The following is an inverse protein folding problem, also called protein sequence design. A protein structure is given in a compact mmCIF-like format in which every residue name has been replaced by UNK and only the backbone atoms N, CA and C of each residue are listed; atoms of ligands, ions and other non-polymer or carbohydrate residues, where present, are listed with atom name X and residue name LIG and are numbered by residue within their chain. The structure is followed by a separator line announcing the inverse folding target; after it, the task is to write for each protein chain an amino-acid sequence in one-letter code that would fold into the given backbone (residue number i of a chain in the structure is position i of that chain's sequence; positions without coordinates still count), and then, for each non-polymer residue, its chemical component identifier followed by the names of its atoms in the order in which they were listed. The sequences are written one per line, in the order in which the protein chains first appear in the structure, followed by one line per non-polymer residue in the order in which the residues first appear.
data_IF_697957647712
#
_entry.id   IF_697957647712
#
_cell.length_a   1.000
_cell.length_b   1.000
_cell.length_c   1.000
_cell.angle_alpha   90.00
_cell.angle_beta   90.00
_cell.angle_gamma   90.00
#
_symmetry.space_group_name_H-M   'P 1'
#
loop_
_entity.id
_entity.type
_entity.pdbx_description
1 polymer ?
#
# COMPACT_ATOMS: atom_id res chain seq x y z
N UNK A 1 22.44 30.02 38.83
CA UNK A 1 21.18 29.74 38.23
C UNK A 1 21.57 28.23 37.57
N UNK A 2 20.79 27.13 37.32
CA UNK A 2 21.44 25.93 36.70
C UNK A 2 21.25 25.74 35.39
N UNK A 3 22.23 25.84 34.80
CA UNK A 3 21.90 25.75 33.30
C UNK A 3 21.13 24.49 32.78
N UNK A 4 20.03 24.46 32.49
CA UNK A 4 19.73 22.97 31.93
C UNK A 4 20.21 22.72 30.55
N UNK A 5 21.01 21.65 30.66
CA UNK A 5 21.38 20.99 29.02
C UNK A 5 20.49 20.50 28.58
N UNK A 6 20.16 20.94 27.28
CA UNK A 6 19.70 20.49 26.11
C UNK A 6 19.92 19.16 25.26
N UNK A 7 19.05 17.94 25.98
CA UNK A 7 19.03 16.61 25.20
C UNK A 7 18.77 16.52 24.12
N UNK A 8 19.32 15.76 23.33
CA UNK A 8 19.00 15.01 22.44
C UNK A 8 17.42 14.54 21.92
N UNK A 9 16.80 14.65 21.23
CA UNK A 9 15.58 13.94 21.34
C UNK A 9 15.21 12.42 21.01
N UNK A 10 16.30 12.14 20.72
CA UNK A 10 17.13 10.82 20.09
C UNK A 10 17.54 9.87 21.13
N UNK A 11 19.09 10.56 21.00
CA UNK A 11 19.92 9.41 22.62
C UNK A 11 19.60 9.91 23.43
N UNK A 12 19.06 11.30 23.97
CA UNK A 12 19.29 11.68 25.12
C UNK A 12 20.37 12.25 25.67
N UNK A 13 21.33 12.26 24.66
CA UNK A 13 22.91 12.59 24.80
C UNK A 13 22.59 14.19 25.18
N UNK A 14 23.98 15.12 25.51
CA UNK A 14 23.88 16.38 25.97
C UNK A 14 23.94 16.92 24.79
N UNK A 15 23.80 17.77 23.89
CA UNK A 15 23.65 18.78 23.08
C UNK A 15 24.55 19.77 22.92
N UNK A 16 25.60 20.14 22.57
CA UNK A 16 26.38 20.93 22.39
C UNK A 16 26.56 21.25 21.16
N UNK A 17 27.09 23.15 20.70
CA UNK A 17 26.55 24.16 19.88
C UNK A 17 25.32 24.97 20.09
N UNK A 18 24.44 25.43 19.15
CA UNK A 18 23.57 26.41 18.77
C UNK A 18 22.35 26.02 19.45
N UNK A 19 21.93 27.60 20.20
CA UNK A 19 20.50 27.00 21.32
C UNK A 19 19.69 26.28 20.60
N UNK A 20 19.09 26.56 19.16
CA UNK A 20 18.26 25.77 18.49
C UNK A 20 18.26 23.94 18.43
N UNK A 21 19.40 24.05 18.59
CA UNK A 21 19.76 22.60 18.14
C UNK A 21 19.02 21.16 18.87
N UNK A 22 18.44 20.64 18.21
CA UNK A 22 17.57 19.63 18.70
C UNK A 22 18.27 18.16 18.32
N UNK A 23 19.05 17.93 17.96
CA UNK A 23 19.87 16.37 17.82
C UNK A 23 21.40 16.57 18.03
N UNK A 24 22.00 15.62 18.74
CA UNK A 24 23.15 15.21 18.59
C UNK A 24 24.01 15.30 17.23
N UNK A 25 23.46 14.73 16.21
CA UNK A 25 24.07 14.34 14.73
C UNK A 25 23.03 14.30 13.78
N UNK A 26 23.46 14.48 12.50
CA UNK A 26 22.76 14.11 11.58
C UNK A 26 22.01 12.60 11.90
N UNK A 27 22.69 11.68 12.03
CA UNK A 27 22.21 10.37 11.95
C UNK A 27 21.12 10.19 13.40
N UNK A 28 21.03 10.82 14.74
CA UNK A 28 20.06 10.89 15.57
C UNK A 28 18.60 11.91 14.92
N UNK A 29 18.75 12.81 14.40
CA UNK A 29 17.77 13.49 13.35
C UNK A 29 16.54 12.42 12.02
N UNK A 30 17.61 11.69 11.05
CA UNK A 30 17.17 10.91 10.71
C UNK A 30 16.76 9.38 11.09
N UNK A 31 17.22 9.05 12.22
CA UNK A 31 16.76 7.94 13.23
C UNK A 31 15.18 8.71 13.95
N UNK A 32 15.03 9.42 14.55
CA UNK A 32 13.65 10.24 15.30
C UNK A 32 12.98 10.41 13.62
N UNK A 33 13.40 11.04 12.42
CA UNK A 33 12.11 11.15 12.00
C UNK A 33 11.88 10.14 11.07
N UNK A 34 12.44 8.77 10.96
CA UNK A 34 12.19 7.71 10.82
C UNK A 34 10.73 6.85 11.73
N UNK A 35 11.35 6.97 12.85
CA UNK A 35 10.39 6.32 14.04
C UNK A 35 9.43 6.87 13.97
N UNK A 36 9.32 8.73 14.18
CA UNK A 36 8.22 9.19 13.48
C UNK A 36 7.03 8.43 12.82
N UNK A 37 7.46 8.71 11.48
CA UNK A 37 6.88 7.72 10.17
C UNK A 37 6.77 6.56 9.93
N UNK A 38 7.25 5.25 11.07
CA UNK A 38 7.69 4.20 11.37
C UNK A 38 5.79 3.31 10.86
N UNK A 39 5.15 3.81 11.21
CA UNK A 39 3.97 3.01 11.31
C UNK A 39 3.14 3.52 9.80
N UNK A 40 3.28 4.68 9.90
CA UNK A 40 2.35 5.21 8.67
C UNK A 40 3.11 4.61 7.11
N UNK A 41 4.18 4.67 7.32
CA UNK A 41 4.90 4.07 6.22
C UNK A 41 4.89 2.62 6.32
N UNK A 42 4.97 1.84 7.22
CA UNK A 42 4.39 0.78 7.30
C UNK A 42 3.06 -0.01 6.39
N UNK A 43 2.36 0.76 6.76
CA UNK A 43 0.61 0.42 6.73
C UNK A 43 0.83 1.03 4.72
N UNK A 44 1.37 2.04 4.37
CA UNK A 44 1.03 2.05 2.88
C UNK A 44 2.00 1.41 2.32
N UNK A 45 3.35 0.94 2.54
CA UNK A 45 4.25 -0.43 2.59
C UNK A 45 3.45 -1.53 1.87
N UNK A 46 3.10 -1.36 3.16
CA UNK A 46 1.95 -2.85 2.87
C UNK A 46 0.58 -3.21 2.55
N UNK A 47 -0.36 -1.98 2.01
CA UNK A 47 -0.99 -1.53 1.46
C UNK A 47 -0.61 -1.77 -0.74
N UNK A 48 0.41 -1.14 -0.87
CA UNK A 48 1.31 -1.18 -1.76
C UNK A 48 1.22 -2.92 -2.12
N UNK A 49 2.03 -3.50 -1.19
CA UNK A 49 2.79 -4.63 -1.27
C UNK A 49 1.29 -6.00 -1.84
N UNK A 50 0.34 -5.64 -0.70
CA UNK A 50 -0.74 -6.17 -1.19
C UNK A 50 -1.79 -5.87 -2.87
N UNK A 51 -1.21 -4.47 -3.15
CA UNK A 51 -1.50 -4.00 -4.30
C UNK A 51 -1.24 -4.80 -5.85
N UNK A 52 0.36 -4.92 -5.16
CA UNK A 52 1.57 -5.12 -6.42
C UNK A 52 0.87 -6.98 -6.57
N UNK A 53 0.62 -8.00 -5.55
CA UNK A 53 0.38 -8.69 -5.47
C UNK A 53 -0.96 -9.29 -6.23
N UNK A 54 -1.75 -8.83 -5.67
CA UNK A 54 -3.32 -8.68 -6.57
C UNK A 54 -2.94 -8.60 -8.12
N UNK A 55 -2.33 -7.26 -8.31
CA UNK A 55 -2.24 -7.04 -9.77
C UNK A 55 -1.63 -8.28 -10.74
N UNK A 56 -0.24 -8.67 -10.53
CA UNK A 56 0.54 -10.04 -10.33
C UNK A 56 -0.58 -11.30 -10.73
N UNK A 57 -1.26 -11.19 -9.68
CA UNK A 57 -2.15 -12.53 -9.93
C UNK A 57 -3.20 -12.28 -10.98
N UNK A 58 -4.23 -11.38 -10.86
CA UNK A 58 -4.67 -11.01 -12.50
C UNK A 58 -3.69 -10.78 -13.99
N UNK A 59 -2.62 -10.62 -13.59
CA UNK A 59 -1.69 -10.40 -14.57
C UNK A 59 -1.19 -11.98 -15.37
N UNK A 60 -1.83 -12.91 -14.22
CA UNK A 60 -0.97 -14.36 -14.73
C UNK A 60 -2.55 -15.18 -15.22
N UNK A 61 -3.23 -14.53 -15.56
CA UNK A 61 -4.40 -15.04 -16.37
C UNK A 61 -4.39 -14.61 -17.80
N UNK A 62 -4.40 -15.87 -18.81
CA UNK A 62 -4.29 -15.79 -20.17
C UNK A 62 -5.56 -14.98 -20.27
N UNK A 63 -5.56 -13.79 -21.00
CA UNK A 63 -6.50 -12.76 -21.42
C UNK A 63 -6.74 -13.29 -23.00
N UNK A 64 -8.08 -13.91 -23.73
CA UNK A 64 -8.69 -13.68 -24.84
C UNK A 64 -9.59 -12.58 -24.81
N UNK A 65 -9.16 -11.89 -25.98
CA UNK A 65 -10.11 -10.41 -26.53
C UNK A 65 -10.10 -9.40 -25.06
N UNK A 66 -9.24 -9.40 -24.24
CA UNK A 66 -8.96 -8.51 -23.24
C UNK A 66 -9.92 -9.03 -21.99
N UNK A 67 -10.35 -10.41 -22.49
CA UNK A 67 -11.01 -10.81 -21.49
C UNK A 67 -10.88 -12.41 -20.79
N UNK A 68 -11.02 -12.69 -19.04
CA UNK A 68 -10.49 -14.33 -18.59
C UNK A 68 -11.55 -14.33 -17.71
N UNK A 69 -11.86 -15.84 -17.71
CA UNK A 69 -12.89 -16.00 -16.77
C UNK A 69 -12.16 -16.82 -15.28
N UNK A 70 -12.53 -16.92 -14.05
CA UNK A 70 -11.88 -17.19 -12.84
C UNK A 70 -13.13 -17.73 -12.39
N UNK A 71 -12.85 -18.29 -11.12
CA UNK A 71 -13.52 -18.28 -9.83
C UNK A 71 -13.16 -17.48 -8.78
N UNK A 72 -13.64 -17.01 -7.75
CA UNK A 72 -13.91 -16.43 -6.28
C UNK A 72 -12.42 -17.48 -5.43
N UNK A 73 -12.86 -18.85 -5.63
CA UNK A 73 -11.88 -20.13 -4.79
C UNK A 73 -10.06 -19.81 -5.32
N UNK A 74 -9.84 -19.65 -7.11
CA UNK A 74 -8.76 -19.59 -7.59
C UNK A 74 -8.40 -18.42 -7.28
N UNK A 75 -8.94 -17.17 -7.21
CA UNK A 75 -8.07 -16.19 -6.83
C UNK A 75 -7.96 -15.84 -5.08
N UNK A 76 -8.84 -16.66 -4.54
CA UNK A 76 -8.55 -16.74 -3.11
C UNK A 76 -7.43 -18.06 -3.01
N UNK A 77 -6.90 -18.43 -4.00
CA UNK A 77 -5.65 -19.78 -3.30
C UNK A 77 -4.56 -19.18 -3.82
N UNK A 78 -4.78 -18.62 -4.76
CA UNK A 78 -3.60 -17.43 -5.25
C UNK A 78 -2.76 -16.21 -4.16
N UNK A 79 -4.35 -16.05 -3.07
CA UNK A 79 -3.86 -15.65 -2.13
C UNK A 79 -4.10 -13.58 -2.44
N UNK A 80 -5.32 -13.86 -3.32
CA UNK A 80 -5.71 -12.66 -4.19
C UNK A 80 -6.38 -11.89 -2.56
N UNK A 81 -6.45 -10.36 -2.46
CA UNK A 81 -6.98 -9.71 -1.02
C UNK A 81 -8.14 -9.05 -2.14
N UNK A 82 -9.57 -9.13 -2.20
CA UNK A 82 -10.81 -8.22 -2.48
C UNK A 82 -10.71 -6.87 -1.86
N UNK A 83 -10.01 -6.34 -0.68
CA UNK A 83 -10.25 -5.38 0.19
C UNK A 83 -9.40 -4.15 -0.39
N UNK A 84 -8.44 -4.44 -1.38
CA UNK A 84 -7.55 -3.57 -1.94
C UNK A 84 -7.69 -3.48 -3.34
N UNK A 85 -8.38 -2.26 -3.78
CA UNK A 85 -8.23 -1.67 -4.76
C UNK A 85 -8.41 -0.32 -4.96
N UNK A 86 -7.89 -0.16 -6.48
CA UNK A 86 -7.39 1.45 -6.94
C UNK A 86 -8.43 2.27 -7.37
N UNK A 87 -9.76 1.90 -7.91
CA UNK A 87 -10.74 2.49 -8.47
C UNK A 87 -12.04 1.42 -8.23
N UNK A 88 -12.98 1.86 -8.48
CA UNK A 88 -14.71 1.41 -8.87
C UNK A 88 -15.05 1.51 -10.42
N UNK A 89 -15.59 1.13 -10.85
CA UNK A 89 -16.63 1.38 -12.25
C UNK A 89 -17.59 0.92 -12.42
N UNK A 90 -18.55 1.70 -12.14
CA UNK A 90 -20.28 0.80 -11.89
C UNK A 90 -21.07 1.29 -13.37
N UNK A 91 -21.96 0.21 -14.03
CA UNK A 91 -22.19 0.64 -15.08
C UNK A 91 -23.16 1.18 -15.13
N UNK A 92 -23.87 1.74 -16.35
CA UNK A 92 -25.40 2.35 -16.34
C UNK A 92 -26.35 1.16 -15.83
N UNK A 93 -25.80 -0.55 -16.46
CA UNK A 93 -26.97 -1.28 -15.61
C UNK A 93 -26.77 -1.93 -14.64
N UNK A 94 -25.69 -1.48 -13.93
CA UNK A 94 -25.43 -1.59 -12.38
C UNK A 94 -24.50 -2.94 -11.65
N UNK A 95 -23.85 -3.21 -13.01
CA UNK A 95 -22.57 -3.81 -12.92
C UNK A 95 -21.27 -3.12 -12.31
N UNK A 96 -20.62 -3.70 -11.68
CA UNK A 96 -19.36 -2.92 -10.30
C UNK A 96 -18.19 -3.67 -11.30
N UNK A 97 -17.15 -3.36 -11.59
CA UNK A 97 -16.12 -3.12 -11.98
C UNK A 97 -15.11 -2.78 -11.10
N UNK A 98 -13.83 -3.85 -10.49
CA UNK A 98 -12.76 -3.41 -9.12
C UNK A 98 -11.55 -3.61 -10.12
N UNK A 99 -10.93 -2.15 -10.05
CA UNK A 99 -9.62 -2.20 -10.28
C UNK A 99 -8.49 -2.30 -10.05
N UNK A 100 -7.31 -2.71 -10.48
CA UNK A 100 -6.26 -2.66 -9.67
C UNK A 100 -5.19 -2.06 -10.75
N UNK A 101 -5.01 -0.82 -10.83
CA UNK A 101 -4.50 0.13 -12.30
C UNK A 101 -5.39 0.26 -13.48
N UNK A 102 -4.72 -0.94 -14.55
CA UNK A 102 -5.24 -1.10 -16.19
C UNK A 102 -6.02 -2.72 -16.01
N UNK A 103 -5.90 -3.10 -14.90
CA UNK A 103 -6.25 -4.74 -14.90
C UNK A 103 -7.47 -4.30 -13.78
N UNK A 104 -8.50 -5.23 -13.87
CA UNK A 104 -9.70 -5.34 -12.88
C UNK A 104 -10.52 -6.88 -13.00
N UNK A 105 -11.69 -6.41 -12.54
CA UNK A 105 -12.90 -7.89 -12.33
C UNK A 105 -13.85 -7.54 -12.03
N UNK A 106 -14.98 -8.16 -12.63
CA UNK A 106 -16.41 -7.93 -12.10
C UNK A 106 -16.88 -9.45 -11.94
N UNK A 107 -17.39 -9.33 -10.72
CA UNK A 107 -18.17 -10.54 -10.20
C UNK A 107 -19.28 -10.88 -10.94
N UNK A 108 -19.19 -11.91 -11.47
CA UNK A 108 -20.53 -12.79 -12.34
C UNK A 108 -21.43 -13.80 -11.25
N UNK A 109 -22.61 -14.57 -12.01
CA UNK A 109 -22.77 -15.18 -11.14
C UNK A 109 -22.32 -16.63 -10.55
N UNK A 110 -22.80 -17.06 -9.67
CA UNK A 110 -22.16 -18.47 -9.18
C UNK A 110 -20.70 -18.42 -8.85
N UNK A 111 -20.25 -17.53 -8.18
CA UNK A 111 -18.40 -16.54 -7.53
C UNK A 111 -17.62 -16.94 -8.55
N UNK A 112 -18.21 -16.68 -9.76
CA UNK A 112 -17.16 -16.49 -11.16
C UNK A 112 -16.84 -15.00 -11.08
N UNK A 113 -15.70 -14.93 -11.38
CA UNK A 113 -15.28 -13.62 -11.89
C UNK A 113 -15.06 -13.37 -13.42
N UNK A 114 -15.09 -12.26 -14.24
CA UNK A 114 -14.52 -12.00 -15.74
C UNK A 114 -13.43 -10.86 -15.17
N UNK A 115 -12.21 -11.01 -15.95
CA UNK A 115 -11.04 -10.32 -15.92
C UNK A 115 -11.03 -9.56 -16.72
N UNK A 116 -10.80 -8.08 -16.77
CA UNK A 116 -10.38 -7.80 -17.87
C UNK A 116 -9.35 -6.50 -17.79
N UNK A 117 -9.06 -6.50 -19.02
CA UNK A 117 -7.60 -4.88 -19.07
C UNK A 117 -8.34 -3.75 -19.72
N UNK A 118 -8.18 -2.74 -19.13
CA UNK A 118 -8.61 -1.58 -20.03
C UNK A 118 -7.15 -1.02 -20.65
N UNK A 119 -7.45 -0.09 -21.88
CA UNK A 119 -6.28 0.32 -22.53
C UNK A 119 -5.89 1.39 -21.98
#
# INVERSE_FOLDING_TARGET
MKTQKKTCLECGEVILGRADKKYCSDYCRNAYNNKLNKDSKNLMRNINNRLRKNYRILDSFTLKDGKARTTKSKLRDKGFDFEHITHLYTTKKGATYYFLYDLGYLPLDNDYYMIVKRE
#
